data_IF_647619981656
#
_entry.id   IF_647619981656
#
_cell.length_a   1.000
_cell.length_b   1.000
_cell.length_c   1.000
_cell.angle_alpha   90.00
_cell.angle_beta   90.00
_cell.angle_gamma   90.00
#
_symmetry.space_group_name_H-M   'P 1'
#
loop_
_entity.id
_entity.type
_entity.pdbx_description
1 polymer ?
#
# COMPACT_ATOMS: atom_id res chain seq x y z
N UNK A 1 2.29 1.85 -19.74
CA UNK A 1 3.94 2.01 -20.03
C UNK A 1 4.63 0.64 -19.22
N UNK A 2 5.12 -0.27 -20.13
CA UNK A 2 5.77 -1.33 -19.42
C UNK A 2 6.77 -0.83 -18.49
N UNK A 3 6.68 -1.32 -17.14
CA UNK A 3 8.17 -1.13 -16.07
C UNK A 3 9.11 -1.65 -16.55
N UNK A 4 10.39 -1.37 -16.16
CA UNK A 4 11.63 -1.98 -16.50
C UNK A 4 11.70 -3.09 -15.25
N UNK A 5 12.93 -4.02 -15.13
CA UNK A 5 13.17 -5.00 -14.07
C UNK A 5 13.60 -4.82 -12.42
N UNK A 6 13.68 -2.87 -12.89
CA UNK A 6 14.50 -2.47 -11.22
C UNK A 6 13.02 -1.76 -10.68
N UNK A 7 12.22 -1.23 -11.99
CA UNK A 7 10.52 -0.86 -11.40
C UNK A 7 9.81 -1.74 -10.55
N UNK A 8 9.76 -2.88 -11.40
CA UNK A 8 9.09 -3.81 -11.13
C UNK A 8 9.49 -5.09 -9.62
N UNK A 9 10.79 -4.69 -9.34
CA UNK A 9 11.35 -4.95 -7.93
C UNK A 9 11.15 -4.05 -6.69
N UNK A 10 10.96 -2.55 -7.16
CA UNK A 10 10.13 -1.90 -6.25
C UNK A 10 8.67 -1.88 -5.74
N UNK A 11 7.90 -2.34 -7.52
CA UNK A 11 6.74 -2.55 -6.77
C UNK A 11 6.48 -3.87 -5.91
N UNK A 12 7.30 -4.45 -6.20
CA UNK A 12 7.17 -6.07 -5.60
C UNK A 12 7.35 -6.00 -4.08
N UNK A 13 8.55 -4.92 -3.71
CA UNK A 13 8.55 -4.57 -2.66
C UNK A 13 7.46 -4.07 -1.86
N UNK A 14 6.64 -2.81 -3.00
CA UNK A 14 5.31 -2.43 -1.90
C UNK A 14 4.19 -3.56 -1.77
N UNK A 15 4.25 -4.03 -2.81
CA UNK A 15 3.31 -5.39 -2.61
C UNK A 15 3.87 -6.27 -1.22
N UNK A 16 4.88 -6.73 -1.14
CA UNK A 16 5.50 -7.70 0.19
C UNK A 16 5.60 -7.25 0.93
N UNK A 17 5.91 -5.57 1.67
CA UNK A 17 6.34 -5.44 2.80
C UNK A 17 5.20 -4.35 3.21
N UNK A 18 4.15 -3.88 2.15
CA UNK A 18 3.69 -2.21 2.72
C UNK A 18 2.04 -3.20 2.99
N UNK A 19 1.65 -4.01 1.79
CA UNK A 19 0.34 -4.63 1.73
C UNK A 19 -0.16 -6.24 2.42
N UNK A 20 0.52 -7.18 1.43
CA UNK A 20 1.00 -8.54 1.95
C UNK A 20 1.22 -9.00 3.65
N UNK A 21 0.84 -8.77 4.35
CA UNK A 21 0.86 -8.68 6.21
C UNK A 21 1.49 -10.31 6.11
N UNK A 22 0.73 -11.07 5.97
CA UNK A 22 0.48 -12.06 6.43
C UNK A 22 1.15 -12.98 5.61
N UNK A 23 1.73 -12.63 3.87
CA UNK A 23 2.72 -13.07 3.33
C UNK A 23 2.00 -14.39 3.02
N UNK A 24 1.07 -14.27 2.45
CA UNK A 24 0.42 -15.57 1.67
C UNK A 24 0.53 -15.36 -0.10
N UNK A 25 1.33 -14.20 -0.37
CA UNK A 25 1.40 -14.01 -1.81
C UNK A 25 0.09 -13.07 -2.60
N UNK A 26 -0.98 -12.47 -1.98
CA UNK A 26 -2.21 -11.97 -2.65
C UNK A 26 -2.42 -11.04 -1.48
N UNK A 27 -2.88 -9.74 -1.79
CA UNK A 27 -3.74 -8.98 -0.50
C UNK A 27 -4.94 -9.14 -0.74
N UNK A 28 -5.45 -8.97 0.22
CA UNK A 28 -6.64 -9.54 1.16
C UNK A 28 -7.37 -8.66 2.05
N UNK A 29 -8.60 -8.56 2.96
CA UNK A 29 -8.87 -7.71 3.84
C UNK A 29 -8.08 -8.05 5.17
N UNK A 30 -7.84 -9.20 5.45
CA UNK A 30 -7.52 -9.57 6.04
C UNK A 30 -5.96 -9.00 6.70
N UNK A 31 -4.97 -9.00 5.61
CA UNK A 31 -3.97 -7.78 5.84
C UNK A 31 -4.14 -6.42 6.43
N UNK A 32 -5.09 -5.93 5.98
CA UNK A 32 -5.57 -4.45 6.48
C UNK A 32 -5.83 -4.82 7.85
N UNK A 33 -6.59 -5.76 8.16
CA UNK A 33 -7.05 -5.98 9.55
C UNK A 33 -5.60 -6.76 10.70
N UNK A 34 -4.38 -7.44 10.25
CA UNK A 34 -3.43 -7.45 10.68
C UNK A 34 -2.49 -6.08 10.71
N UNK A 35 -2.68 -5.29 9.85
CA UNK A 35 -1.55 -4.49 9.63
C UNK A 35 -2.22 -3.54 10.91
N UNK A 36 -3.39 -3.14 11.33
CA UNK A 36 -4.35 -2.61 12.71
C UNK A 36 -3.61 -2.81 13.55
N UNK A 37 -3.80 -4.30 13.56
CA UNK A 37 -3.17 -5.28 14.90
C UNK A 37 -2.01 -5.22 15.16
N UNK A 38 -0.87 -5.42 14.16
CA UNK A 38 0.61 -4.57 14.56
C UNK A 38 0.60 -3.36 14.93
N UNK A 39 0.00 -2.60 13.99
CA UNK A 39 0.07 -1.04 14.57
C UNK A 39 -0.45 -0.74 16.25
N UNK A 40 -1.42 -1.53 16.64
CA UNK A 40 -2.03 -1.36 18.08
C UNK A 40 -0.90 -1.85 18.59
N UNK A 41 -0.25 -2.99 18.59
CA UNK A 41 0.61 -3.78 19.24
C UNK A 41 1.83 -2.92 19.38
N UNK A 42 2.42 -2.22 18.65
CA UNK A 42 3.26 -1.30 18.65
C UNK A 42 2.82 0.26 19.56
N UNK A 43 2.25 0.27 19.21
CA UNK A 43 1.60 1.62 20.04
C UNK A 43 1.48 1.65 21.54
N UNK A 44 1.01 0.26 21.73
CA UNK A 44 0.81 0.51 23.18
C UNK A 44 -0.16 0.93 23.79
N UNK A 45 -1.20 1.47 23.25
CA UNK A 45 -2.68 2.16 23.54
C UNK A 45 -2.46 3.81 23.47
N UNK A 46 -1.68 4.32 22.75
CA UNK A 46 -1.60 5.80 22.60
C UNK A 46 -2.55 6.30 21.80
N UNK A 47 -3.49 5.15 21.31
CA UNK A 47 -4.84 5.33 20.85
C UNK A 47 -6.40 4.90 21.22
N UNK A 48 -7.21 5.34 21.55
CA UNK A 48 -8.19 4.79 21.98
C UNK A 48 -8.67 3.93 21.18
N UNK A 49 -9.63 2.99 21.29
CA UNK A 49 -10.61 1.62 20.58
C UNK A 49 -11.40 2.34 19.42
N UNK A 50 -11.85 3.52 19.87
CA UNK A 50 -12.67 4.59 18.51
C UNK A 50 -11.75 4.84 17.58
N UNK A 51 -10.36 5.61 18.04
CA UNK A 51 -8.85 5.88 17.23
C UNK A 51 -8.90 4.50 15.85
N UNK A 52 -8.66 3.68 16.64
CA UNK A 52 -8.73 1.93 16.14
C UNK A 52 -9.76 1.90 14.71
N UNK A 53 -10.95 2.18 15.29
CA UNK A 53 -11.85 1.35 14.56
C UNK A 53 -12.51 2.69 13.62
N UNK A 54 -12.08 4.02 13.49
CA UNK A 54 -11.93 4.80 12.50
C UNK A 54 -10.82 4.45 11.58
N UNK A 55 -9.75 3.99 12.08
CA UNK A 55 -8.64 3.68 11.36
C UNK A 55 -9.26 2.48 10.07
N UNK A 56 -9.65 1.46 10.73
CA UNK A 56 -10.04 0.84 10.26
C UNK A 56 -10.91 0.55 8.94
N UNK A 57 -12.16 1.63 9.46
CA UNK A 57 -13.17 1.79 8.75
C UNK A 57 -12.51 2.56 7.31
N UNK A 58 -11.08 3.44 7.54
CA UNK A 58 -10.97 4.17 6.32
C UNK A 58 -9.76 3.05 5.88
N UNK A 59 -9.53 2.30 6.29
CA UNK A 59 -8.85 1.29 5.39
C UNK A 59 -9.77 -0.20 4.72
N UNK A 60 -10.76 0.37 5.15
CA UNK A 60 -12.15 -0.58 3.81
C UNK A 60 -12.01 0.45 3.06
N UNK A 61 -12.21 1.53 2.65
CA UNK A 61 -12.96 2.26 1.54
C UNK A 61 -11.21 1.88 0.51
N UNK A 62 -10.05 1.91 1.01
CA UNK A 62 -8.71 2.01 0.68
C UNK A 62 -8.42 0.95 0.10
N UNK A 63 -9.06 -0.50 0.67
CA UNK A 63 -8.95 -2.19 0.23
C UNK A 63 -10.13 -2.03 -1.18
N UNK A 64 -11.08 -1.50 -0.80
CA UNK A 64 -12.44 -1.21 -2.21
C UNK A 64 -11.80 -0.57 -3.10
N UNK A 65 -11.28 0.57 -3.38
CA UNK A 65 -10.80 1.28 -4.02
C UNK A 65 -9.61 0.65 -4.88
N UNK A 66 -8.50 0.49 -3.72
CA UNK A 66 -7.34 -0.75 -4.45
C UNK A 66 -7.92 -1.52 -5.54
N UNK A 67 -8.64 -2.37 -5.15
CA UNK A 67 -8.98 -3.94 -5.22
C UNK A 67 -10.19 -3.51 -6.99
N UNK A 68 -11.00 -2.39 -6.73
CA UNK A 68 -11.95 -2.07 -7.99
C UNK A 68 -10.46 -1.50 -8.89
N UNK A 69 -9.74 -0.93 -8.73
CA UNK A 69 -8.68 -0.57 -9.76
C UNK A 69 -7.43 -1.67 -10.45
N UNK A 70 -7.50 -2.67 -9.14
CA UNK A 70 -6.16 -3.55 -9.63
C UNK A 70 -7.48 -4.84 -10.67
N UNK A 71 -8.69 -4.92 -10.56
CA UNK A 71 -9.37 -5.54 -11.23
C UNK A 71 -10.21 -5.03 -12.23
N UNK A 72 -10.48 -3.76 -12.31
CA UNK A 72 -10.67 -2.83 -13.91
C UNK A 72 -9.83 -2.64 -15.04
N UNK A 73 -8.56 -3.41 -14.43
CA UNK A 73 -6.81 -3.50 -15.12
C UNK A 73 -6.18 -5.08 -15.72
N UNK A 74 -7.20 -5.77 -15.01
CA UNK A 74 -7.27 -7.04 -15.54
C UNK A 74 -7.84 -6.93 -17.13
N UNK A 75 -7.07 -7.02 -17.98
CA UNK A 75 -7.60 -7.45 -18.52
C UNK A 75 -8.18 -8.91 -19.37
N UNK A 76 -9.75 -8.78 -19.14
CA UNK A 76 -10.60 -10.44 -19.15
C UNK A 76 -10.97 -10.29 -20.59
N UNK A 77 -9.91 -11.67 -21.34
CA UNK A 77 -10.23 -11.58 -22.37
C UNK A 77 -11.44 -12.16 -22.75
N UNK A 78 -12.27 -11.27 -23.41
CA UNK A 78 -13.28 -11.88 -23.65
C UNK A 78 -13.72 -12.48 -24.09
N UNK A 79 -14.06 -14.12 -23.84
CA UNK A 79 -14.44 -14.82 -24.07
C UNK A 79 -16.06 -14.90 -24.15
N UNK A 80 -16.07 -14.53 -25.30
CA UNK A 80 -17.83 -14.19 -26.26
C UNK A 80 -17.91 -16.59 -26.23
N UNK A 81 -19.11 -16.70 -25.69
CA UNK A 81 -19.59 -17.50 -25.32
C UNK A 81 -20.79 -16.79 -25.95
N UNK A 82 -21.03 -16.09 -26.73
CA UNK A 82 -22.95 -16.50 -26.89
C UNK A 82 -23.12 -17.97 -26.75
N UNK A 83 -24.24 -18.56 -26.36
CA UNK A 83 -25.18 -19.54 -26.12
C UNK A 83 -26.63 -19.12 -25.26
N UNK A 84 -27.42 -18.85 -25.35
CA UNK A 84 -29.10 -19.36 -25.06
C UNK A 84 -29.61 -19.32 -23.72
N UNK A 85 -30.26 -18.25 -23.74
CA UNK A 85 -31.95 -18.67 -23.31
C UNK A 85 -31.97 -18.92 -21.98
N UNK A 86 -32.86 -18.18 -21.07
CA UNK A 86 -34.02 -18.38 -19.85
C UNK A 86 -34.66 -17.33 -19.20
N UNK A 87 -35.98 -17.27 -19.71
CA UNK A 87 -37.25 -16.34 -19.70
C UNK A 87 -37.10 -15.76 -17.89
N UNK A 88 -37.06 -14.52 -17.71
CA UNK A 88 -37.48 -13.62 -16.44
C UNK A 88 -38.97 -14.39 -15.77
N UNK A 89 -38.92 -14.91 -14.92
CA UNK A 89 -40.04 -14.44 -13.90
C UNK A 89 -39.66 -13.88 -12.81
N UNK A 90 -40.52 -12.40 -12.81
CA UNK A 90 -39.98 -11.78 -11.40
C UNK A 90 -40.54 -12.46 -10.59
N UNK A 91 -40.08 -12.20 -8.95
CA UNK A 91 -40.57 -12.07 -7.39
C UNK A 91 -40.06 -11.01 -7.35
N UNK A 92 -40.39 -10.03 -6.81
CA UNK A 92 -40.01 -8.69 -5.74
C UNK A 92 -39.92 -9.53 -4.32
N UNK A 93 -38.99 -8.63 -3.48
CA UNK A 93 -39.11 -8.69 -1.90
C UNK A 93 -38.29 -9.45 -1.37
N UNK A 94 -37.58 -8.92 -0.31
CA UNK A 94 -36.48 -9.51 1.02
C UNK A 94 -35.47 -9.77 0.28
N UNK A 95 -34.46 -8.69 1.00
CA UNK A 95 -32.87 -9.09 1.42
C UNK A 95 -31.94 -7.50 1.33
N UNK A 96 -32.28 -6.39 1.69
CA UNK A 96 -31.63 -5.53 2.04
C UNK A 96 -30.64 -6.04 3.25
N UNK A 97 -29.16 -6.80 3.08
CA UNK A 97 -28.49 -7.22 3.91
C UNK A 97 -27.25 -8.08 3.08
N UNK A 98 -26.81 -8.41 2.29
CA UNK A 98 -25.71 -9.65 1.73
C UNK A 98 -24.69 -9.19 1.53
N UNK A 99 -24.74 -7.66 0.71
CA UNK A 99 -23.10 -7.26 0.08
C UNK A 99 -22.28 -6.34 0.96
N UNK A 100 -22.32 -6.85 2.54
CA UNK A 100 -20.92 -5.90 3.24
C UNK A 100 -19.97 -7.06 3.60
N UNK A 101 -20.36 -8.86 3.29
CA UNK A 101 -19.46 -9.93 3.53
C UNK A 101 -18.78 -10.28 2.39
N UNK A 102 -19.16 -10.48 1.47
CA UNK A 102 -18.82 -11.15 0.44
C UNK A 102 -17.21 -10.65 -0.18
N UNK A 103 -17.22 -9.47 0.07
CA UNK A 103 -16.25 -8.74 -0.45
C UNK A 103 -14.41 -9.22 0.17
N UNK A 104 -15.14 -9.78 1.29
CA UNK A 104 -13.61 -9.83 2.65
C UNK A 104 -13.10 -11.51 1.60
N UNK A 105 -13.43 -11.76 0.46
CA UNK A 105 -13.12 -13.24 0.19
C UNK A 105 -12.50 -13.29 -1.54
N UNK A 106 -12.37 -11.48 -1.95
CA UNK A 106 -11.63 -11.06 -2.79
C UNK A 106 -10.37 -11.09 -2.26
N UNK A 107 -9.48 -11.10 -3.58
CA UNK A 107 -7.77 -10.98 -3.43
C UNK A 107 -7.42 -10.61 -4.89
N UNK A 108 -5.92 -9.35 -4.45
CA UNK A 108 -5.06 -8.70 -5.55
C UNK A 108 -4.03 -9.49 -5.32
N UNK A 109 -3.91 -9.95 -7.00
CA UNK A 109 -2.48 -10.69 -7.46
C UNK A 109 -1.51 -10.11 -7.56
N UNK A 110 -0.11 -10.23 -7.11
CA UNK A 110 0.86 -9.58 -7.58
C UNK A 110 0.83 -8.99 -9.32
N UNK A 111 0.30 -10.16 -9.98
CA UNK A 111 0.26 -9.63 -11.46
C UNK A 111 -0.99 -8.01 -11.77
N UNK A 112 -2.08 -8.29 -10.87
CA UNK A 112 -3.08 -7.51 -11.28
C UNK A 112 -2.21 -5.81 -10.43
N UNK A 113 -1.62 -6.35 -9.49
CA UNK A 113 -0.67 -5.24 -8.78
C UNK A 113 0.06 -4.24 -9.41
N UNK A 114 0.76 -5.25 -10.40
CA UNK A 114 1.47 -4.53 -11.09
C UNK A 114 0.92 -4.47 -12.07
N UNK A 115 -0.13 -4.80 -12.98
CA UNK A 115 -0.56 -3.73 -13.84
C UNK A 115 -1.11 -2.97 -13.96
N UNK A 116 -2.30 -2.86 -12.76
CA UNK A 116 -2.30 -1.53 -12.31
C UNK A 116 -1.21 -0.65 -12.25
N UNK A 117 -0.22 -0.61 -11.79
CA UNK A 117 1.03 0.36 -11.59
C UNK A 117 1.93 0.86 -12.91
N UNK A 118 1.60 -0.20 -13.91
CA UNK A 118 1.98 -0.07 -15.26
C UNK A 118 1.32 1.23 -15.43
N UNK A 119 0.02 1.21 -16.06
CA UNK A 119 -1.11 1.89 -16.29
C UNK A 119 -1.30 3.42 -15.55
N UNK A 120 -1.13 3.12 -14.28
CA UNK A 120 -1.21 4.50 -13.55
C UNK A 120 0.08 5.43 -13.36
N UNK A 121 1.16 4.79 -13.87
CA UNK A 121 2.42 5.24 -14.01
C UNK A 121 2.95 5.90 -15.21
N UNK A 122 2.15 5.02 -16.18
CA UNK A 122 2.11 6.43 -17.77
C UNK A 122 1.60 7.27 -17.66
N UNK A 123 1.09 7.90 -16.88
CA UNK A 123 0.31 9.26 -16.45
C UNK A 123 0.54 10.02 -15.45
N UNK A 124 1.08 9.09 -14.43
CA UNK A 124 1.77 10.24 -13.21
C UNK A 124 2.68 11.01 -13.05
N UNK A 125 2.92 12.17 -12.73
CA UNK A 125 3.74 13.03 -12.68
C UNK A 125 4.35 13.28 -11.50
N UNK A 126 3.37 13.01 -10.28
CA UNK A 126 3.62 13.50 -9.14
C UNK A 126 2.93 12.83 -7.95
N UNK A 127 2.71 12.83 -6.21
CA UNK A 127 2.59 12.38 -5.74
C UNK A 127 0.54 12.54 -5.63
N UNK A 128 0.30 13.61 -5.98
CA UNK A 128 -0.80 13.90 -6.09
C UNK A 128 -1.93 13.06 -7.31
N UNK A 129 -0.92 12.75 -8.43
CA UNK A 129 -1.24 11.93 -9.30
C UNK A 129 -1.94 10.51 -9.20
N UNK A 130 -1.42 10.05 -7.75
CA UNK A 130 -1.13 8.88 -6.96
C UNK A 130 -2.63 8.52 -7.30
N UNK A 131 -3.43 7.06 -7.14
CA UNK A 131 -4.77 6.89 -6.81
C UNK A 131 -4.96 6.99 -5.41
N UNK A 132 -6.44 7.38 -5.15
CA UNK A 132 -7.26 7.47 -3.53
C UNK A 132 -6.66 6.87 -2.97
N UNK A 133 -6.45 5.47 -3.09
CA UNK A 133 -6.76 4.50 -2.07
C UNK A 133 -4.25 4.74 -1.86
N UNK A 134 -3.76 4.66 -2.50
CA UNK A 134 -2.08 5.20 -2.03
C UNK A 134 -2.18 6.25 -1.77
N UNK A 135 -3.16 7.20 -1.47
CA UNK A 135 -2.59 8.56 -0.81
C UNK A 135 -3.24 8.76 0.21
N UNK A 136 -4.10 8.17 0.64
CA UNK A 136 -4.34 7.51 2.06
C UNK A 136 -4.28 6.65 2.84
N UNK A 137 -3.32 5.44 1.84
CA UNK A 137 -2.26 4.70 2.47
C UNK A 137 -1.04 5.14 3.17
N UNK A 138 -0.66 6.30 2.41
CA UNK A 138 0.83 7.02 2.63
C UNK A 138 0.80 7.37 4.47
N UNK A 139 -0.15 8.34 4.37
CA UNK A 139 -0.09 8.51 5.88
C UNK A 139 0.12 7.55 7.20
N UNK A 140 -0.55 6.46 6.67
CA UNK A 140 -0.88 5.46 7.59
C UNK A 140 0.61 4.85 7.80
N UNK A 141 1.00 4.57 6.74
CA UNK A 141 2.34 3.84 6.53
C UNK A 141 3.69 4.73 7.30
N UNK A 142 3.46 6.10 6.68
CA UNK A 142 4.20 7.27 7.49
C UNK A 142 4.10 7.19 9.37
N UNK A 143 2.77 7.29 10.03
CA UNK A 143 2.56 7.29 11.09
C UNK A 143 2.88 5.60 11.73
N UNK A 144 3.08 4.90 10.74
CA UNK A 144 3.46 3.30 11.52
C UNK A 144 5.25 3.43 11.95
N UNK A 145 6.15 4.56 11.04
CA UNK A 145 7.11 4.83 11.28
C UNK A 145 7.35 5.99 12.81
N UNK A 146 6.74 6.81 12.47
CA UNK A 146 6.87 7.90 13.23
C UNK A 146 5.86 7.57 15.06
N UNK A 147 6.70 6.71 15.46
CA UNK A 147 5.95 6.12 16.96
C UNK A 147 5.67 7.13 17.69
N UNK A 148 6.68 8.11 17.76
CA UNK A 148 6.31 9.04 19.34
C UNK A 148 5.18 10.44 18.50
N UNK A 149 5.03 10.10 17.19
CA UNK A 149 3.72 10.91 16.79
C UNK A 149 4.27 12.72 16.71
N UNK A 150 5.75 12.98 16.68
CA UNK A 150 5.88 13.96 16.74
C UNK A 150 5.88 15.10 15.41
N UNK A 151 5.56 13.97 14.17
CA UNK A 151 5.67 14.07 12.77
C UNK A 151 6.74 14.26 12.05
N UNK A 152 7.87 13.78 12.39
CA UNK A 152 9.38 13.35 12.65
C UNK A 152 9.67 12.09 12.69
N UNK A 153 10.25 11.17 11.55
CA UNK A 153 11.10 9.56 11.84
C UNK A 153 12.20 10.26 11.72
N UNK A 154 12.59 9.84 13.43
CA UNK A 154 14.18 10.26 13.78
C UNK A 154 14.84 8.77 13.20
N UNK A 155 16.27 8.65 13.73
CA UNK A 155 17.01 7.90 13.12
C UNK A 155 16.64 6.23 13.81
N UNK A 156 16.28 6.71 15.07
CA UNK A 156 15.75 5.52 16.00
C UNK A 156 14.79 4.74 15.65
N UNK A 157 13.60 5.70 15.30
CA UNK A 157 12.37 5.19 14.83
C UNK A 157 12.76 4.63 13.17
N UNK A 158 13.61 5.05 12.53
CA UNK A 158 13.77 4.47 11.63
C UNK A 158 14.57 3.09 11.10
N UNK A 159 15.36 3.21 12.25
CA UNK A 159 15.84 1.45 12.22
C UNK A 159 14.84 0.79 13.28
N UNK A 160 14.30 1.02 14.02
CA UNK A 160 13.03 0.09 14.43
C UNK A 160 12.09 -0.41 13.59
N UNK A 161 12.22 0.43 12.35
CA UNK A 161 11.20 0.42 11.11
C UNK A 161 11.98 -0.79 10.09
N UNK A 162 13.49 -0.48 9.99
CA UNK A 162 14.09 -1.63 9.74
C UNK A 162 13.97 -2.76 9.98
N UNK A 163 14.25 -2.92 11.37
CA UNK A 163 14.23 -3.94 12.16
C UNK A 163 12.81 -5.32 12.08
N UNK A 164 11.21 -4.39 12.65
CA UNK A 164 10.20 -4.25 12.74
C UNK A 164 9.74 -4.93 10.79
N UNK A 165 10.54 -4.52 9.82
CA UNK A 165 10.01 -4.91 8.43
C UNK A 165 10.84 -6.13 7.92
N UNK A 166 12.13 -6.18 8.79
CA UNK A 166 13.23 -7.41 8.68
C UNK A 166 14.03 -6.84 7.10
N UNK A 167 13.70 -5.53 6.95
CA UNK A 167 14.66 -4.67 6.18
C UNK A 167 16.25 -5.17 6.12
N UNK A 168 16.77 -5.57 5.19
CA UNK A 168 18.31 -5.87 4.91
C UNK A 168 19.08 -4.38 4.66
N UNK A 169 18.75 -3.92 6.12
CA UNK A 169 19.69 -2.58 6.13
C UNK A 169 20.75 -2.51 6.76
N UNK A 170 21.84 -2.81 5.96
CA UNK A 170 23.10 -3.23 6.57
C UNK A 170 24.01 -2.10 7.64
N UNK A 171 23.60 -0.51 7.15
CA UNK A 171 23.78 0.70 7.83
C UNK A 171 22.78 1.44 7.94
N UNK A 172 22.22 1.44 8.85
CA UNK A 172 20.93 2.01 9.06
C UNK A 172 21.27 3.52 9.09
N UNK A 173 22.18 4.17 9.82
CA UNK A 173 23.12 5.54 9.97
C UNK A 173 23.25 5.97 8.46
N UNK A 174 23.41 5.17 7.66
CA UNK A 174 24.32 5.75 6.15
C UNK A 174 22.91 5.76 4.92
N UNK A 175 21.94 5.20 5.34
CA UNK A 175 20.62 5.45 4.77
C UNK A 175 19.77 6.39 5.56
N UNK A 176 19.48 6.27 6.39
CA UNK A 176 18.99 7.28 6.73
C UNK A 176 20.13 8.87 6.48
N UNK A 177 21.14 8.84 6.53
CA UNK A 177 21.61 10.40 5.82
C UNK A 177 21.71 10.50 4.57
N UNK A 178 21.04 9.63 3.57
CA UNK A 178 20.41 9.47 2.43
C UNK A 178 18.80 10.31 2.44
N UNK A 179 18.26 9.83 3.22
CA UNK A 179 16.78 10.40 3.55
C UNK A 179 17.03 11.98 3.92
N UNK A 180 17.57 12.17 4.71
CA UNK A 180 17.75 13.45 5.68
C UNK A 180 18.26 14.24 4.78
N UNK A 181 19.44 13.92 3.55
CA UNK A 181 20.49 14.77 2.94
C UNK A 181 21.57 15.26 3.56
N UNK A 182 22.19 14.44 4.35
CA UNK A 182 22.94 14.98 5.53
C UNK A 182 22.79 15.58 6.52
N UNK A 183 21.22 15.84 6.88
CA UNK A 183 20.97 16.54 7.89
C UNK A 183 20.53 17.81 7.64
N UNK A 184 20.26 17.96 6.17
CA UNK A 184 19.58 19.26 5.35
C UNK A 184 18.17 18.88 5.22
N UNK A 185 17.35 18.15 4.88
CA UNK A 185 16.28 17.82 4.69
C UNK A 185 15.85 16.90 6.19
N UNK A 186 14.76 17.33 7.20
CA UNK A 186 14.23 16.45 7.86
C UNK A 186 13.24 15.50 7.35
N UNK A 187 12.91 14.05 7.80
CA UNK A 187 12.27 13.47 7.30
C UNK A 187 10.88 13.61 8.06
N UNK A 188 10.44 13.96 7.76
CA UNK A 188 8.74 14.38 7.84
C UNK A 188 7.95 13.92 6.73
N UNK A 189 6.51 13.97 7.04
CA UNK A 189 5.02 13.46 5.95
C UNK A 189 5.81 13.84 4.72
N UNK A 190 6.15 15.18 4.47
CA UNK A 190 6.70 16.03 2.62
C UNK A 190 7.56 15.02 2.50
N UNK A 191 8.69 14.80 3.04
CA UNK A 191 9.72 13.91 2.51
C UNK A 191 9.60 12.31 2.29
N UNK A 192 8.40 11.69 3.22
CA UNK A 192 8.14 10.57 3.27
C UNK A 192 7.30 10.68 1.60
N UNK A 193 6.52 11.06 1.71
CA UNK A 193 5.65 11.60 -0.03
C UNK A 193 6.74 11.65 -1.10
N UNK A 194 7.56 12.07 -0.75
CA UNK A 194 8.56 12.00 -1.81
C UNK A 194 9.67 10.91 -2.16
N UNK A 195 9.67 10.54 -1.60
CA UNK A 195 10.52 9.13 -1.27
C UNK A 195 9.63 7.89 -2.10
N UNK A 196 8.30 8.01 -1.42
CA UNK A 196 7.77 6.74 -1.83
C UNK A 196 7.17 7.37 -3.14
N UNK A 197 6.99 8.35 -3.21
CA UNK A 197 6.75 8.21 -4.70
C UNK A 197 7.94 7.97 -5.83
N UNK A 198 9.26 8.35 -5.46
CA UNK A 198 10.28 7.72 -6.45
C UNK A 198 10.72 6.31 -6.10
N UNK A 199 10.47 6.16 -4.72
CA UNK A 199 10.44 4.00 -4.72
C UNK A 199 9.75 3.68 -5.81
N UNK A 200 8.23 4.11 -5.92
CA UNK A 200 7.11 3.47 -7.33
C UNK A 200 7.51 4.05 -8.84
N UNK A 201 8.26 4.99 -8.59
CA UNK A 201 8.31 5.62 -10.34
C UNK A 201 9.80 5.69 -10.48
N UNK A 202 10.67 5.91 -9.98
CA UNK A 202 12.02 6.25 -10.59
C UNK A 202 12.64 4.91 -11.30
N UNK A 203 13.43 4.97 -12.77
CA UNK A 203 13.67 3.73 -13.55
C UNK A 203 14.87 3.39 -12.84
N UNK A 204 15.62 3.95 -12.15
CA UNK A 204 17.07 3.18 -11.57
C UNK A 204 16.91 3.59 -10.03
N UNK A 205 18.41 3.48 -9.12
CA UNK A 205 18.22 3.50 -8.07
C UNK A 205 18.74 4.92 -7.97
N UNK A 206 17.84 5.50 -6.59
CA UNK A 206 17.83 7.24 -5.95
C UNK A 206 17.68 6.87 -4.49
N UNK A 207 17.44 8.31 -4.27
CA UNK A 207 16.68 8.21 -2.64
C UNK A 207 15.59 7.48 -2.01
N UNK A 208 14.68 7.35 -3.27
CA UNK A 208 13.34 6.75 -3.21
C UNK A 208 13.77 4.71 -2.58
N UNK A 209 15.06 4.39 -2.81
CA UNK A 209 15.58 3.55 -2.41
C UNK A 209 15.73 3.10 -0.67
N UNK A 210 16.25 4.16 -0.13
CA UNK A 210 16.33 4.59 0.73
C UNK A 210 15.28 4.11 2.03
N UNK A 211 13.75 3.69 1.33
CA UNK A 211 12.74 3.45 1.88
C UNK A 211 12.67 1.74 2.17
N UNK A 212 13.68 0.81 1.35
CA UNK A 212 13.52 -0.54 1.36
C UNK A 212 14.91 -1.02 2.00
N UNK A 213 15.32 0.26 2.73
CA UNK A 213 16.91 0.17 3.99
C UNK A 213 18.09 0.36 2.88
N UNK A 214 18.18 0.54 1.81
CA UNK A 214 19.49 0.39 0.58
C UNK A 214 19.45 1.96 0.39
N UNK A 215 21.05 1.69 0.17
CA UNK A 215 21.61 3.02 -0.61
C UNK A 215 21.37 3.26 -1.93
N UNK A 216 20.92 4.46 -2.49
CA UNK A 216 21.12 4.17 -4.16
C UNK A 216 22.19 4.01 -4.76
#
# INVERSE_FOLDING_TARGET
MELNTFQKQKIKFTFDFFLDYNKDGAIQWDDFQEMIKRYKDVNKGSLSDADYKLMLASLEDEWKDLKALAHANEDHPVHANEDHGARVHANEDHGARVHANEDHGASVSFDAYLAMWEKTLATCKSVSDLPTWCQKMIPILFKGMDVSGDGIVDLEEFGNYCKNFQLDCEDVPAVYDVITDGGKVTFDMNRYKELYFRLLTSPSADAGNALMGKKP
#
